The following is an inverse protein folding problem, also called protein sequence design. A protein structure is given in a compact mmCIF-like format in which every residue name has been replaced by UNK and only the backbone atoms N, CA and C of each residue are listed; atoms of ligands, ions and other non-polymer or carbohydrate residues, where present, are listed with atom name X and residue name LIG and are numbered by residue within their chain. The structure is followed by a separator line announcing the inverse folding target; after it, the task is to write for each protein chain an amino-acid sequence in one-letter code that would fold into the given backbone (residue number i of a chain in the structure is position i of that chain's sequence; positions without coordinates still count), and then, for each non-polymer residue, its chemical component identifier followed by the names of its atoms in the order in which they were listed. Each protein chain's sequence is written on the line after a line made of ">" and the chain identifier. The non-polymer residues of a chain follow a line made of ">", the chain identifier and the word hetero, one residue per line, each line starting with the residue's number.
data_IF_924280953600
#
_entry.id   IF_924280953600
#
_cell.length_a   1.000
_cell.length_b   1.000
_cell.length_c   1.000
_cell.angle_alpha   90.00
_cell.angle_beta   90.00
_cell.angle_gamma   90.00
#
_symmetry.space_group_name_H-M   'P 1'
#
loop_
_entity.id
_entity.type
_entity.pdbx_description
1 polymer ?
#
# COMPACT_ATOMS: atom_id res chain seq x y z
N UNK A 1 31.25 14.54 0.86
CA UNK A 1 30.10 13.95 0.45
C UNK A 1 29.04 13.55 1.38
N UNK A 2 28.55 13.51 1.56
CA UNK A 2 27.03 13.49 2.22
C UNK A 2 25.71 13.39 1.64
N UNK A 3 25.95 12.13 1.02
CA UNK A 3 24.43 11.83 0.10
C UNK A 3 23.51 12.00 1.46
N UNK A 4 22.51 13.09 1.00
CA UNK A 4 21.04 13.10 2.18
C UNK A 4 20.38 11.87 1.41
N UNK A 5 20.23 11.09 2.03
CA UNK A 5 19.18 10.15 1.71
C UNK A 5 17.76 11.22 1.75
N UNK A 6 17.14 11.63 1.25
CA UNK A 6 15.91 12.49 0.84
C UNK A 6 14.84 11.13 1.23
N UNK A 7 14.67 11.44 2.99
CA UNK A 7 13.70 10.53 3.15
C UNK A 7 12.29 10.83 2.79
N UNK A 8 11.89 9.11 1.62
CA UNK A 8 11.42 9.79 0.58
C UNK A 8 9.87 10.20 1.32
N UNK A 9 9.18 11.33 0.53
CA UNK A 9 8.19 11.64 1.14
C UNK A 9 6.91 11.16 1.63
N UNK A 10 6.25 10.94 3.30
CA UNK A 10 5.74 10.32 3.54
C UNK A 10 4.39 10.37 2.67
N UNK A 11 3.90 8.62 2.14
CA UNK A 11 2.93 8.87 1.25
C UNK A 11 1.85 8.62 1.71
N UNK A 12 1.47 9.24 2.68
CA UNK A 12 0.35 9.77 3.61
C UNK A 12 -0.50 8.26 4.09
N UNK A 13 -1.64 8.53 4.10
CA UNK A 13 -2.43 7.23 4.69
C UNK A 13 -3.08 6.52 3.27
N UNK A 14 -2.99 6.80 1.80
CA UNK A 14 -3.66 6.40 0.60
C UNK A 14 -2.65 5.87 -0.01
N UNK A 15 -3.39 4.83 -0.73
CA UNK A 15 -2.80 4.23 -1.50
C UNK A 15 -3.35 4.35 -3.05
N UNK A 16 -2.86 5.02 -4.08
CA UNK A 16 -3.54 4.66 -5.23
C UNK A 16 -4.79 5.17 -4.95
N UNK A 17 -5.34 6.31 -4.42
CA UNK A 17 -7.03 6.80 -3.70
C UNK A 17 -7.58 5.48 -3.16
N UNK A 18 -6.71 4.68 -2.60
CA UNK A 18 -7.30 4.05 -1.52
C UNK A 18 -7.11 4.31 0.01
N UNK A 19 -7.42 4.75 0.25
CA UNK A 19 -7.70 5.14 2.05
C UNK A 19 -7.01 3.89 2.71
N UNK A 20 -5.94 3.04 3.01
CA UNK A 20 -5.61 2.10 3.99
C UNK A 20 -5.22 2.07 4.97
N UNK A 21 -4.08 3.40 4.99
CA UNK A 21 -4.20 4.05 6.58
C UNK A 21 -2.27 4.44 6.52
N UNK A 22 -1.55 4.61 7.00
CA UNK A 22 -0.22 4.77 7.03
C UNK A 22 0.38 3.71 6.76
N UNK A 23 0.57 2.70 7.98
CA UNK A 23 1.28 1.67 7.97
C UNK A 23 0.94 0.16 6.56
N UNK A 24 -0.37 0.69 6.20
CA UNK A 24 -0.60 0.05 5.33
C UNK A 24 0.29 0.63 3.87
N UNK A 25 -0.22 1.81 3.65
CA UNK A 25 0.51 2.45 2.53
C UNK A 25 2.29 1.96 2.48
N UNK A 26 2.72 2.70 3.37
CA UNK A 26 4.12 1.92 3.82
C UNK A 26 4.34 0.50 3.44
N UNK A 27 3.81 -0.57 3.87
CA UNK A 27 4.03 -1.77 3.48
C UNK A 27 3.74 -1.91 2.17
N UNK A 28 3.14 -1.25 1.97
CA UNK A 28 2.55 -1.78 0.02
C UNK A 28 4.06 -1.51 -0.77
N UNK A 29 4.24 -0.06 -0.63
CA UNK A 29 5.50 0.67 -1.19
C UNK A 29 6.82 -0.30 -0.62
N UNK A 30 7.01 -0.35 0.66
CA UNK A 30 8.34 -1.29 0.88
C UNK A 30 8.21 -2.93 -0.14
N UNK A 31 6.78 -3.29 0.03
CA UNK A 31 6.72 -4.29 -1.07
C UNK A 31 7.02 -4.45 -2.40
N UNK A 32 7.22 -2.47 -2.86
CA UNK A 32 7.57 -2.46 -4.18
C UNK A 32 6.17 -2.20 -5.21
N UNK A 33 4.73 -2.20 -4.29
CA UNK A 33 4.04 -2.06 -4.96
C UNK A 33 3.92 -0.56 -4.74
N UNK A 34 3.30 0.13 -6.22
CA UNK A 34 3.40 1.43 -6.52
C UNK A 34 1.89 1.51 -6.64
N UNK A 35 1.02 0.98 -7.43
CA UNK A 35 -0.50 0.97 -7.72
C UNK A 35 -1.56 0.05 -7.79
N UNK A 36 -2.51 -0.25 -7.88
CA UNK A 36 -3.53 -1.03 -7.06
C UNK A 36 -3.40 -1.89 -8.37
N UNK A 37 -3.08 -1.83 -9.76
CA UNK A 37 -2.79 -2.84 -10.75
C UNK A 37 -1.68 -3.54 -10.44
N UNK A 38 -0.61 -3.30 -9.65
CA UNK A 38 0.69 -3.82 -9.17
C UNK A 38 0.84 -5.01 -8.26
N UNK A 39 -0.79 -5.28 -7.33
CA UNK A 39 -0.98 -5.87 -6.28
C UNK A 39 -1.85 -7.40 -7.20
N UNK A 40 -1.81 -8.49 -6.18
CA UNK A 40 -1.56 -9.48 -6.54
C UNK A 40 -3.41 -9.88 -6.98
N UNK A 41 -3.75 -10.60 -7.60
CA UNK A 41 -4.96 -11.59 -7.98
C UNK A 41 -5.76 -11.67 -6.62
N UNK A 42 -5.19 -12.37 -5.82
CA UNK A 42 -5.48 -12.57 -4.34
C UNK A 42 -4.79 -11.38 -3.37
N UNK A 43 -5.55 -10.81 -3.06
CA UNK A 43 -5.78 -9.28 -2.00
C UNK A 43 -5.22 -10.08 -0.39
N UNK A 44 -5.50 -11.34 -0.57
CA UNK A 44 -5.03 -12.14 0.93
C UNK A 44 -3.57 -12.48 1.29
N UNK A 45 -3.21 -12.44 0.27
CA UNK A 45 -1.56 -12.89 0.32
C UNK A 45 -1.31 -11.25 0.82
N UNK A 46 -1.57 -10.09 0.98
CA UNK A 46 -1.01 -8.81 1.24
C UNK A 46 -1.63 -8.87 2.67
N UNK A 47 -1.87 -9.75 3.71
CA UNK A 47 -2.41 -10.12 5.04
C UNK A 47 -0.59 -10.23 5.62
N UNK A 48 0.26 -11.14 4.56
CA UNK A 48 1.63 -11.39 4.91
C UNK A 48 2.49 -10.34 5.40
N UNK A 49 2.25 -8.89 4.28
CA UNK A 49 2.62 -7.79 4.73
C UNK A 49 2.73 -6.81 6.16
N UNK A 50 4.24 -7.04 6.82
CA UNK A 50 3.81 -6.28 7.88
C UNK A 50 2.88 -5.01 7.90
N UNK A 51 2.27 -4.68 8.59
CA UNK A 51 1.23 -3.35 8.61
C UNK A 51 0.21 -3.43 7.52
N UNK A 52 -0.15 -4.10 6.87
CA UNK A 52 -1.39 -4.19 5.73
C UNK A 52 -2.40 -5.19 6.86
N UNK A 53 -3.29 -4.25 7.35
CA UNK A 53 -4.53 -4.76 8.14
C UNK A 53 -5.45 -5.69 7.29
N UNK A 54 -6.76 -6.54 7.66
CA UNK A 54 -8.14 -6.97 6.90
C UNK A 54 -8.80 -5.86 6.62
N UNK A 55 -8.21 -4.37 7.18
CA UNK A 55 -9.41 -3.33 7.14
C UNK A 55 -8.71 -2.88 5.35
N UNK A 56 -7.46 -2.58 5.00
CA UNK A 56 -6.73 -1.99 4.67
C UNK A 56 -7.54 -3.00 2.79
N UNK A 57 -7.13 -4.53 3.22
CA UNK A 57 -7.53 -5.11 2.13
C UNK A 57 -8.70 -5.04 1.86
N UNK A 58 -10.18 -4.73 2.75
CA UNK A 58 -11.65 -4.75 2.39
C UNK A 58 -11.58 -3.71 1.17
N UNK A 59 -10.92 -2.26 1.68
CA UNK A 59 -10.66 -1.30 1.18
C UNK A 59 -10.25 -1.51 -0.77
N UNK A 60 -8.92 -2.17 -0.91
CA UNK A 60 -8.53 -2.30 -1.62
C UNK A 60 -9.22 -2.82 -2.74
N UNK A 61 -10.05 -4.44 -2.19
CA UNK A 61 -10.86 -5.60 -2.66
C UNK A 61 -11.96 -4.40 -3.00
N UNK A 62 -12.49 -3.58 -2.69
CA UNK A 62 -13.84 -2.41 -3.40
C UNK A 62 -13.50 -1.79 -4.02
N UNK A 63 -11.99 -1.20 -3.91
CA UNK A 63 -11.46 -0.36 -4.88
C UNK A 63 -11.30 -1.18 -6.28
N UNK A 64 -10.78 -2.33 -6.22
CA UNK A 64 -10.71 -3.45 -7.53
C UNK A 64 -11.96 -3.38 -8.17
N UNK A 65 -12.89 -3.67 -6.99
CA UNK A 65 -14.13 -4.30 -7.94
C UNK A 65 -15.03 -2.98 -8.59
N UNK A 66 -14.64 -1.75 -8.27
CA UNK A 66 -15.26 -0.21 -8.86
C UNK A 66 -14.29 0.02 -9.90
N UNK A 67 -13.31 -0.20 -10.75
CA UNK A 67 -12.16 0.12 -11.33
C UNK A 67 -12.75 -1.23 -12.50
#
# INVERSE_FOLDING_TARGET
>A
MATVMEEAPDPGPEFDGVHVGRPATRALLHAGYLVLADLPEDLGELRDLHGVGPKAIRRLEEARKRS
#
